data_IF_753798875761
#
_entry.id   IF_753798875761
#
_cell.length_a   1.000
_cell.length_b   1.000
_cell.length_c   1.000
_cell.angle_alpha   90.00
_cell.angle_beta   90.00
_cell.angle_gamma   90.00
#
_symmetry.space_group_name_H-M   'P 1'
#
loop_
_entity.id
_entity.type
_entity.pdbx_description
1 polymer ?
#
# COMPACT_ATOMS: atom_id res chain seq x y z
N UNK A 1 -23.40 22.38 -0.81
CA UNK A 1 -22.95 20.59 -1.27
C UNK A 1 -22.04 20.03 -0.40
N UNK A 2 -22.47 18.45 0.36
CA UNK A 2 -22.05 17.43 1.44
C UNK A 2 -21.20 16.81 0.53
N UNK A 3 -20.03 16.88 1.35
CA UNK A 3 -19.46 15.89 0.85
C UNK A 3 -19.24 14.69 1.41
N UNK A 4 -18.91 13.33 0.65
CA UNK A 4 -18.77 12.01 0.96
C UNK A 4 -18.27 11.85 2.18
N UNK A 5 -17.33 11.87 2.70
CA UNK A 5 -16.25 12.34 3.55
C UNK A 5 -17.24 12.69 5.16
N UNK A 6 -17.55 13.92 4.80
CA UNK A 6 -18.53 14.98 5.67
C UNK A 6 -19.81 13.90 5.87
N UNK A 7 -20.47 13.75 5.30
CA UNK A 7 -21.96 12.91 5.52
C UNK A 7 -21.15 11.33 6.78
N UNK A 8 -20.20 11.22 6.24
CA UNK A 8 -19.87 9.69 6.86
C UNK A 8 -19.30 10.23 7.97
N UNK A 9 -18.85 11.30 8.38
CA UNK A 9 -17.88 12.03 9.60
C UNK A 9 -19.38 12.32 10.44
N UNK A 10 -20.41 12.42 10.10
CA UNK A 10 -21.93 12.90 10.37
C UNK A 10 -22.41 12.00 11.03
N UNK A 11 -22.52 10.57 10.26
CA UNK A 11 -23.19 9.50 10.82
C UNK A 11 -22.35 8.53 12.11
N UNK A 12 -21.31 8.49 11.41
CA UNK A 12 -20.22 7.47 12.38
C UNK A 12 -20.59 8.43 13.93
N UNK A 13 -20.12 9.95 14.00
CA UNK A 13 -20.21 10.84 15.36
C UNK A 13 -21.84 10.62 15.72
N UNK A 14 -22.89 10.37 14.94
CA UNK A 14 -24.38 10.18 15.86
C UNK A 14 -24.65 8.91 16.49
N UNK A 15 -23.56 8.01 15.79
CA UNK A 15 -23.84 6.51 15.82
C UNK A 15 -22.96 6.71 16.90
N UNK A 16 -22.10 6.65 17.13
CA UNK A 16 -20.64 6.04 17.97
C UNK A 16 -19.87 7.18 19.37
N UNK A 17 -20.62 8.84 19.10
CA UNK A 17 -20.46 9.76 19.85
C UNK A 17 -19.06 9.45 20.35
N UNK A 18 -18.46 9.61 21.51
CA UNK A 18 -17.42 9.33 22.44
C UNK A 18 -16.60 7.99 22.49
N UNK A 19 -17.29 7.03 21.87
CA UNK A 19 -16.68 5.61 21.53
C UNK A 19 -16.34 5.58 20.46
N UNK A 20 -16.19 6.24 19.24
CA UNK A 20 -15.49 6.33 17.64
C UNK A 20 -14.24 5.62 18.06
N UNK A 21 -13.34 5.95 19.48
CA UNK A 21 -11.68 6.03 20.05
C UNK A 21 -11.64 4.43 19.78
N UNK A 22 -12.85 3.43 20.08
CA UNK A 22 -12.83 1.70 19.81
C UNK A 22 -12.97 1.26 18.31
N UNK A 23 -13.33 2.33 17.38
CA UNK A 23 -13.14 1.84 15.73
C UNK A 23 -11.47 2.16 15.15
N UNK A 24 -11.06 1.44 14.58
CA UNK A 24 -10.65 1.32 13.37
C UNK A 24 -11.31 1.97 11.68
N UNK A 25 -10.80 3.10 11.30
CA UNK A 25 -11.19 3.53 10.19
C UNK A 25 -10.24 3.15 8.68
N UNK A 26 -10.43 2.41 7.92
CA UNK A 26 -9.77 1.96 7.07
C UNK A 26 -9.89 2.87 6.03
N UNK A 27 -9.11 3.64 5.08
CA UNK A 27 -9.09 4.09 3.58
C UNK A 27 -8.25 3.83 2.45
N UNK A 28 -8.72 4.24 1.39
CA UNK A 28 -7.71 4.03 -0.05
C UNK A 28 -6.27 4.29 0.47
N UNK A 29 -6.24 5.73 1.06
CA UNK A 29 -5.48 6.42 0.85
C UNK A 29 -5.14 7.58 2.45
N UNK A 30 -4.24 7.64 2.57
CA UNK A 30 -3.83 8.69 3.49
C UNK A 30 -4.38 10.44 3.70
N UNK A 31 -4.58 10.68 2.13
CA UNK A 31 -5.51 12.03 2.16
C UNK A 31 -6.94 11.79 2.34
N UNK A 32 -7.52 10.85 2.30
CA UNK A 32 -9.15 10.49 2.35
C UNK A 32 -8.81 10.75 4.25
N UNK A 33 -8.12 9.91 4.65
CA UNK A 33 -8.27 9.57 6.27
C UNK A 33 -8.57 11.30 7.10
N UNK A 34 -6.94 12.18 6.49
CA UNK A 34 -7.01 13.47 6.86
C UNK A 34 -8.27 14.22 6.64
N UNK A 35 -8.97 14.58 5.64
CA UNK A 35 -10.32 14.91 4.75
C UNK A 35 -11.07 14.28 6.26
N UNK A 36 -11.39 13.48 6.13
CA UNK A 36 -12.34 12.88 7.45
C UNK A 36 -11.65 13.56 8.52
N UNK A 37 -10.94 13.23 9.34
CA UNK A 37 -10.21 13.81 10.55
C UNK A 37 -10.78 15.02 10.76
N UNK A 38 -10.60 16.04 9.26
CA UNK A 38 -10.91 17.51 9.47
C UNK A 38 -12.35 17.81 9.61
N UNK A 39 -13.35 16.83 8.67
CA UNK A 39 -15.06 17.00 8.76
C UNK A 39 -14.98 16.13 10.40
N UNK A 40 -14.94 15.39 10.89
CA UNK A 40 -15.11 15.40 12.15
C UNK A 40 -14.65 16.77 13.11
N UNK A 41 -13.60 16.83 13.07
CA UNK A 41 -12.71 18.25 13.90
C UNK A 41 -13.98 19.19 13.88
N UNK A 42 -14.03 19.36 12.85
CA UNK A 42 -15.45 20.73 12.57
C UNK A 42 -16.57 20.61 13.19
N UNK A 43 -17.13 19.55 13.73
CA UNK A 43 -18.37 18.84 14.48
C UNK A 43 -18.19 18.77 15.71
N UNK A 44 -16.70 18.38 16.34
CA UNK A 44 -16.98 17.78 17.82
C UNK A 44 -16.70 19.13 18.51
N UNK A 45 -17.82 19.23 19.40
CA UNK A 45 -18.18 20.68 20.02
C UNK A 45 -17.21 20.15 21.75
N UNK A 46 -16.84 19.06 21.91
CA UNK A 46 -16.19 18.85 22.87
C UNK A 46 -14.99 17.51 22.81
N UNK A 47 -13.77 17.42 23.80
CA UNK A 47 -12.61 16.91 23.49
C UNK A 47 -13.30 15.38 23.35
N UNK A 48 -12.58 14.89 22.48
CA UNK A 48 -13.16 13.42 21.82
C UNK A 48 -12.36 12.47 21.92
N UNK A 49 -11.80 11.39 22.11
CA UNK A 49 -10.52 10.70 21.44
C UNK A 49 -11.12 10.04 19.75
N UNK A 50 -9.86 10.37 19.17
CA UNK A 50 -10.06 10.14 17.71
C UNK A 50 -10.04 8.28 17.87
N UNK A 51 -10.77 7.68 16.43
CA UNK A 51 -10.36 6.92 16.28
C UNK A 51 -9.18 6.77 15.03
N UNK A 52 -8.63 5.39 15.49
CA UNK A 52 -7.44 5.03 14.53
C UNK A 52 -8.13 4.97 13.45
N UNK A 53 -6.61 5.76 12.51
CA UNK A 53 -7.29 5.73 10.80
C UNK A 53 -5.79 5.51 10.26
N UNK A 54 -6.39 4.35 9.52
CA UNK A 54 -5.41 3.38 8.85
C UNK A 54 -5.48 3.72 7.21
N UNK A 55 -4.37 3.27 6.48
CA UNK A 55 -4.85 2.77 5.03
C UNK A 55 -5.16 1.35 5.06
N UNK A 56 -4.95 0.83 4.61
CA UNK A 56 -5.16 -0.26 3.87
C UNK A 56 -3.97 -1.57 3.57
N UNK A 57 -2.51 -0.76 3.18
CA UNK A 57 -1.27 -1.04 3.13
C UNK A 57 -0.71 -0.71 4.70
N UNK A 58 -0.92 0.07 5.76
CA UNK A 58 -1.02 0.34 7.03
C UNK A 58 -1.56 -1.12 8.12
N UNK A 59 -2.76 -1.17 7.50
CA UNK A 59 -3.37 -2.19 8.52
C UNK A 59 -2.76 -3.67 7.86
N UNK A 60 -2.23 -3.92 6.78
CA UNK A 60 -1.90 -5.69 6.50
C UNK A 60 -0.45 -5.17 7.20
N UNK A 61 0.26 -4.32 6.76
CA UNK A 61 1.23 -3.85 7.26
C UNK A 61 1.29 -4.28 9.23
N UNK A 62 0.40 -3.94 9.73
CA UNK A 62 0.30 -4.24 11.30
C UNK A 62 0.27 -5.78 11.65
N UNK A 63 0.03 -6.12 11.07
CA UNK A 63 -0.36 -7.63 11.01
C UNK A 63 1.02 -8.51 10.81
N UNK A 64 1.83 -7.64 10.31
CA UNK A 64 3.45 -8.17 10.22
C UNK A 64 4.55 -7.66 11.57
N UNK A 65 5.73 -8.72 11.71
CA UNK A 65 6.72 -7.63 12.25
C UNK A 65 7.81 -7.51 10.69
N UNK A 66 7.79 -7.54 10.06
CA UNK A 66 8.17 -7.53 8.40
C UNK A 66 8.43 -5.81 8.28
N UNK A 67 9.58 -5.20 7.40
CA UNK A 67 9.49 -4.17 7.35
C UNK A 67 9.43 -4.38 5.23
N UNK A 68 8.59 -3.74 4.86
CA UNK A 68 8.30 -3.53 3.11
C UNK A 68 10.33 -3.02 2.75
N UNK A 69 10.64 -3.91 2.16
CA UNK A 69 12.17 -3.08 1.83
C UNK A 69 11.67 -2.14 0.52
N UNK A 70 12.80 -0.79 0.73
CA UNK A 70 13.24 -0.17 -0.47
C UNK A 70 12.93 -0.51 -1.95
N UNK A 71 12.69 0.00 -3.03
CA UNK A 71 13.28 -0.47 -4.49
C UNK A 71 14.16 -0.51 -4.25
N UNK A 72 14.98 0.59 -4.28
CA UNK A 72 16.58 0.64 -4.19
C UNK A 72 17.15 -0.54 -4.05
N UNK A 73 16.61 -1.35 -2.42
CA UNK A 73 17.32 -2.52 -1.96
C UNK A 73 16.99 -3.73 -2.70
N UNK A 74 15.48 -3.75 -3.34
CA UNK A 74 15.23 -4.63 -3.98
C UNK A 74 15.93 -5.04 -5.18
N UNK A 75 16.03 -3.73 -5.88
CA UNK A 75 16.98 -3.72 -7.45
C UNK A 75 18.44 -4.26 -7.39
N UNK A 76 18.84 -4.16 -5.65
CA UNK A 76 20.23 -4.67 -5.84
C UNK A 76 20.16 -5.80 -5.41
N UNK A 77 19.03 -6.33 -4.82
CA UNK A 77 19.10 -7.91 -4.67
C UNK A 77 18.68 -9.14 -5.59
N UNK A 78 17.78 -8.15 -6.88
CA UNK A 78 17.05 -8.75 -8.17
C UNK A 78 18.79 -8.67 -9.01
N UNK A 79 19.49 -8.04 -8.99
CA UNK A 79 20.82 -7.54 -9.48
C UNK A 79 21.84 -8.48 -9.16
N UNK A 80 21.35 -8.95 -7.55
CA UNK A 80 22.79 -9.94 -7.46
C UNK A 80 21.95 -11.84 -7.73
N UNK A 81 20.67 -11.96 -8.15
CA UNK A 81 20.60 -13.10 -8.53
C UNK A 81 20.68 -13.38 -9.96
N UNK A 82 20.88 -12.15 -10.75
CA UNK A 82 20.72 -11.86 -12.43
C UNK A 82 21.77 -12.31 -12.79
N UNK A 83 22.66 -11.99 -11.78
CA UNK A 83 24.60 -12.00 -12.15
C UNK A 83 25.01 -13.81 -11.97
N UNK A 84 23.74 -14.50 -11.29
CA UNK A 84 23.97 -15.89 -11.02
C UNK A 84 24.02 -16.59 -11.90
N UNK A 85 22.56 -16.28 -12.68
CA UNK A 85 22.07 -16.67 -13.64
C UNK A 85 22.31 -16.31 -15.05
N UNK A 86 22.88 -15.18 -15.19
CA UNK A 86 23.84 -15.00 -16.81
C UNK A 86 25.16 -15.14 -16.44
N UNK A 87 25.60 -16.01 -17.91
CA UNK A 87 27.24 -15.78 -18.04
C UNK A 87 27.69 -14.82 -17.78
N UNK A 88 27.15 -13.82 -18.91
CA UNK A 88 28.37 -12.37 -18.77
C UNK A 88 26.86 -11.29 -18.46
N UNK A 89 26.95 -10.86 -17.58
CA UNK A 89 25.70 -10.03 -17.12
C UNK A 89 26.42 -8.73 -17.08
N UNK A 90 25.62 -8.18 -17.53
CA UNK A 90 26.04 -6.40 -18.53
C UNK A 90 26.02 -5.84 -16.52
N UNK A 91 26.11 -4.49 -16.64
CA UNK A 91 26.36 -3.47 -15.73
C UNK A 91 25.32 -3.03 -14.57
N UNK A 92 25.47 -2.53 -13.49
CA UNK A 92 23.96 -2.68 -12.80
C UNK A 92 23.71 -1.70 -13.52
N UNK A 93 24.00 -0.27 -14.23
CA UNK A 93 23.30 0.84 -14.75
C UNK A 93 22.56 0.52 -16.15
N UNK A 94 23.16 -0.40 -16.75
CA UNK A 94 22.23 -1.16 -18.25
C UNK A 94 21.42 -1.95 -17.68
N UNK A 95 21.19 -3.18 -16.30
CA UNK A 95 20.37 -3.17 -15.66
C UNK A 95 18.99 -2.71 -14.93
N UNK A 96 19.31 -1.39 -14.62
CA UNK A 96 18.62 -1.01 -13.41
C UNK A 96 17.46 -0.81 -14.45
N UNK A 97 17.21 -0.28 -15.51
CA UNK A 97 15.74 -0.29 -16.00
C UNK A 97 14.78 -1.84 -16.31
N UNK A 98 15.42 -2.44 -16.78
CA UNK A 98 15.03 -3.74 -16.75
C UNK A 98 14.48 -4.22 -15.65
N UNK A 99 15.31 -3.90 -14.62
CA UNK A 99 15.45 -4.53 -13.38
C UNK A 99 14.06 -4.08 -12.51
N UNK A 100 13.65 -2.81 -12.81
CA UNK A 100 12.82 -2.15 -12.46
C UNK A 100 11.80 -2.37 -12.54
N UNK A 101 11.41 -2.70 -14.45
CA UNK A 101 10.53 -3.07 -15.16
C UNK A 101 10.17 -4.96 -14.37
N UNK A 102 11.11 -5.58 -14.44
CA UNK A 102 10.77 -6.89 -13.74
C UNK A 102 10.59 -7.05 -12.28
N UNK A 103 10.33 -6.24 -11.28
CA UNK A 103 10.17 -5.98 -10.09
C UNK A 103 8.68 -4.91 -10.31
N UNK A 104 8.15 -4.24 -10.82
CA UNK A 104 6.89 -3.96 -10.91
C UNK A 104 6.14 -5.72 -11.66
N UNK A 105 6.32 -6.08 -12.13
CA UNK A 105 6.11 -7.49 -13.34
C UNK A 105 5.57 -8.68 -11.80
N UNK A 106 6.94 -8.72 -11.07
CA UNK A 106 6.77 -9.60 -10.15
C UNK A 106 5.92 -8.85 -8.67
N UNK A 107 5.29 -7.38 -8.75
CA UNK A 107 4.81 -7.12 -7.76
C UNK A 107 2.99 -7.09 -8.09
N UNK A 108 2.83 -6.78 -9.54
CA UNK A 108 1.54 -7.73 -9.99
C UNK A 108 1.01 -8.98 -9.98
N UNK A 109 2.34 -9.23 -10.28
CA UNK A 109 2.16 -11.53 -10.19
C UNK A 109 1.57 -11.27 -8.84
N UNK A 110 2.30 -10.58 -7.84
CA UNK A 110 1.68 -10.80 -6.34
C UNK A 110 0.28 -10.04 -5.52
N UNK A 111 0.05 -9.45 -6.19
CA UNK A 111 -1.32 -8.35 -6.16
C UNK A 111 -2.73 -9.54 -6.55
N UNK A 112 -2.34 -9.57 -7.74
CA UNK A 112 -3.04 -10.20 -8.16
C UNK A 112 -3.85 -11.59 -8.07
N UNK A 113 -2.61 -12.00 -7.58
CA UNK A 113 -2.33 -13.81 -7.16
C UNK A 113 -2.09 -14.41 -8.13
N UNK A 114 -1.35 -14.20 -9.25
CA UNK A 114 -1.28 -14.96 -10.31
C UNK A 114 -0.50 -15.72 -10.36
N UNK A 115 -0.44 -16.85 -11.31
CA UNK A 115 0.54 -18.32 -11.25
C UNK A 115 1.61 -17.69 -12.19
N UNK A 116 2.96 -16.89 -11.58
CA UNK A 116 4.26 -16.67 -12.08
C UNK A 116 4.31 -17.62 -13.31
N UNK A 117 4.48 -18.86 -13.01
CA UNK A 117 4.77 -19.83 -14.23
C UNK A 117 3.96 -19.85 -15.38
N UNK A 118 2.84 -19.80 -14.92
CA UNK A 118 1.84 -19.38 -16.40
C UNK A 118 1.92 -18.02 -17.30
N UNK A 119 2.16 -16.84 -16.53
CA UNK A 119 2.23 -15.90 -16.32
C UNK A 119 3.06 -15.70 -17.73
N UNK A 120 4.64 -16.08 -17.08
CA UNK A 120 5.92 -16.11 -18.16
C UNK A 120 6.35 -17.52 -18.83
N UNK A 121 5.16 -18.48 -19.04
CA UNK A 121 5.28 -19.19 -19.90
C UNK A 121 5.18 -18.48 -21.61
N UNK A 122 4.55 -17.57 -21.51
CA UNK A 122 4.16 -16.48 -22.75
C UNK A 122 5.41 -16.31 -23.25
N UNK A 123 6.54 -15.67 -22.74
CA UNK A 123 7.59 -15.24 -22.59
C UNK A 123 8.54 -15.72 -22.73
N UNK A 124 8.72 -17.41 -22.33
CA UNK A 124 9.87 -18.36 -22.58
C UNK A 124 9.68 -18.48 -24.23
N UNK A 125 8.45 -18.53 -24.73
CA UNK A 125 8.16 -18.70 -26.63
C UNK A 125 8.64 -17.67 -27.42
N UNK A 126 9.01 -16.52 -26.82
CA UNK A 126 9.53 -14.94 -27.41
C UNK A 126 10.73 -15.04 -27.82
#
# INVERSE_FOLDING_TARGET
MIYFLDRISQSLYTEFGNTLNRHCLVFPNRRAGLYFTKYLAARIEKPVWAPSILTINDLFRSYSSLQTAGDEILLFELYKVYRKLKKSPESFDEFYFWGDMLLNDFDDVDKYLANASLLFSNVQDL
#
